data_IF_079836054427
#
_entry.id   IF_079836054427
#
_cell.length_a   1.000
_cell.length_b   1.000
_cell.length_c   1.000
_cell.angle_alpha   90.00
_cell.angle_beta   90.00
_cell.angle_gamma   90.00
#
_symmetry.space_group_name_H-M   'P 1'
#
loop_
_entity.id
_entity.type
_entity.pdbx_description
1 polymer ?
#
# COMPACT_ATOMS: atom_id res chain seq x y z
N UNK A 1 -36.62 -38.97 -14.81
CA UNK A 1 -35.28 -38.94 -14.58
C UNK A 1 -34.58 -38.30 -16.16
N UNK A 2 -34.32 -36.92 -15.78
CA UNK A 2 -33.69 -36.56 -16.83
C UNK A 2 -32.31 -35.19 -16.04
N UNK A 3 -31.49 -35.59 -16.53
CA UNK A 3 -30.04 -34.68 -15.79
C UNK A 3 -29.96 -33.41 -16.45
N UNK A 4 -30.29 -32.70 -15.48
CA UNK A 4 -29.99 -31.09 -16.06
C UNK A 4 -28.37 -30.44 -16.19
N UNK A 5 -28.06 -30.21 -17.69
CA UNK A 5 -26.60 -30.36 -17.75
C UNK A 5 -27.02 -28.79 -17.74
N UNK A 6 -25.75 -28.71 -16.83
CA UNK A 6 -25.20 -26.94 -16.89
C UNK A 6 -24.71 -26.59 -17.84
N UNK A 7 -26.03 -25.35 -19.06
CA UNK A 7 -25.48 -24.71 -19.46
C UNK A 7 -24.59 -23.50 -19.29
N UNK A 8 -23.27 -23.45 -19.65
CA UNK A 8 -22.25 -22.54 -19.84
C UNK A 8 -22.70 -21.26 -20.66
N UNK A 9 -23.47 -20.03 -19.53
CA UNK A 9 -23.81 -19.03 -20.65
C UNK A 9 -22.46 -18.30 -20.68
N UNK A 10 -21.62 -18.48 -21.92
CA UNK A 10 -20.86 -17.38 -22.59
C UNK A 10 -20.79 -16.13 -22.55
N UNK A 11 -21.16 -15.44 -21.97
CA UNK A 11 -21.58 -13.71 -22.47
C UNK A 11 -20.05 -13.45 -23.17
N UNK A 12 -20.39 -12.73 -24.30
CA UNK A 12 -19.57 -12.40 -25.37
C UNK A 12 -19.18 -11.16 -25.13
N UNK A 13 -17.74 -11.39 -24.22
CA UNK A 13 -17.10 -10.34 -23.92
C UNK A 13 -17.37 -9.23 -25.30
N UNK A 14 -18.13 -8.40 -25.50
CA UNK A 14 -17.72 -7.37 -26.81
C UNK A 14 -16.12 -6.37 -26.45
N UNK A 15 -15.41 -6.14 -26.93
CA UNK A 15 -14.24 -5.63 -27.04
C UNK A 15 -14.76 -4.20 -27.61
N UNK A 16 -14.95 -3.14 -26.00
CA UNK A 16 -15.29 -2.11 -26.38
C UNK A 16 -13.60 -1.45 -26.78
N UNK A 17 -13.51 -1.10 -27.83
CA UNK A 17 -12.06 -0.29 -28.57
C UNK A 17 -11.68 0.51 -27.06
N UNK A 18 -11.14 0.34 -26.08
CA UNK A 18 -11.12 1.49 -25.17
C UNK A 18 -9.68 2.62 -26.46
N UNK A 19 -10.34 3.39 -26.97
CA UNK A 19 -9.38 4.69 -27.04
C UNK A 19 -8.36 4.53 -26.15
N UNK A 20 -7.14 4.62 -26.68
CA UNK A 20 -5.62 3.91 -25.58
C UNK A 20 -5.34 5.52 -25.68
N UNK A 21 -5.87 6.78 -25.09
CA UNK A 21 -4.98 7.75 -24.73
C UNK A 21 -4.40 7.36 -23.80
N UNK A 22 -3.19 7.11 -24.27
CA UNK A 22 -1.56 7.11 -23.42
C UNK A 22 -1.47 7.93 -22.82
N UNK A 23 -2.23 8.46 -21.36
CA UNK A 23 -1.57 9.52 -20.84
C UNK A 23 -0.34 9.69 -20.59
N UNK A 24 0.31 10.78 -21.39
CA UNK A 24 1.87 10.73 -21.28
C UNK A 24 1.59 11.75 -19.98
N UNK A 25 2.07 11.53 -19.25
CA UNK A 25 2.03 12.70 -17.97
C UNK A 25 3.50 13.19 -18.29
N UNK A 26 3.88 13.98 -18.34
CA UNK A 26 4.86 14.49 -18.18
C UNK A 26 5.96 14.27 -16.46
N UNK A 27 6.67 13.75 -16.68
CA UNK A 27 7.44 13.37 -15.68
C UNK A 27 8.56 14.32 -14.67
N UNK A 28 7.96 15.70 -15.15
CA UNK A 28 8.76 16.80 -14.42
C UNK A 28 7.69 17.58 -13.65
N UNK A 29 6.08 16.87 -13.90
CA UNK A 29 5.57 18.12 -13.62
C UNK A 29 5.11 16.85 -12.32
N UNK A 30 5.26 15.84 -12.26
CA UNK A 30 5.12 14.71 -11.25
C UNK A 30 6.17 14.99 -10.23
N UNK A 31 7.38 15.28 -10.72
CA UNK A 31 8.61 15.18 -10.02
C UNK A 31 8.28 17.00 -8.91
N UNK A 32 7.77 17.68 -9.55
CA UNK A 32 7.32 19.01 -9.01
C UNK A 32 5.97 19.00 -7.79
N UNK A 33 5.10 18.53 -7.99
CA UNK A 33 4.50 17.54 -7.19
C UNK A 33 4.91 17.06 -5.76
N UNK A 34 5.37 15.97 -6.27
CA UNK A 34 5.95 14.91 -5.45
C UNK A 34 7.07 16.13 -4.37
N UNK A 35 8.10 17.20 -5.05
CA UNK A 35 8.44 17.95 -4.19
C UNK A 35 7.84 19.18 -3.02
N UNK A 36 6.63 19.06 -3.81
CA UNK A 36 5.71 20.45 -3.45
C UNK A 36 5.09 19.82 -1.88
N UNK A 37 4.87 18.52 -2.01
CA UNK A 37 4.18 17.66 -1.06
C UNK A 37 5.21 17.48 0.25
N UNK A 38 6.64 16.98 -0.34
CA UNK A 38 7.48 16.91 0.93
C UNK A 38 8.46 18.14 0.78
N UNK A 39 8.20 19.53 1.17
CA UNK A 39 8.58 20.39 1.52
C UNK A 39 8.87 20.52 3.05
N UNK A 40 9.88 20.60 2.69
CA UNK A 40 10.08 20.66 4.88
C UNK A 40 9.35 21.69 5.08
N UNK A 41 8.97 22.61 4.95
CA UNK A 41 8.96 23.98 5.22
C UNK A 41 7.01 23.47 6.06
N UNK A 42 6.20 22.89 5.13
CA UNK A 42 5.09 22.50 5.20
C UNK A 42 4.78 20.53 5.79
N UNK A 43 5.80 20.00 5.47
CA UNK A 43 5.88 18.60 5.40
C UNK A 43 6.36 17.85 6.82
N UNK A 44 6.25 17.86 7.83
CA UNK A 44 7.22 17.51 8.84
C UNK A 44 6.89 15.61 9.32
N UNK A 45 7.58 14.78 8.55
CA UNK A 45 7.40 13.18 8.74
C UNK A 45 7.60 12.69 10.23
N UNK A 46 7.92 13.81 10.76
CA UNK A 46 8.24 13.32 12.48
C UNK A 46 6.65 13.61 13.26
N UNK A 47 6.22 14.16 12.40
CA UNK A 47 4.83 14.66 13.17
C UNK A 47 3.38 13.69 12.67
N UNK A 48 3.05 13.01 13.43
CA UNK A 48 1.59 12.55 12.98
C UNK A 48 0.85 13.24 12.30
N UNK A 49 -0.18 12.81 11.33
CA UNK A 49 -1.42 13.61 10.71
C UNK A 49 -2.33 13.75 11.75
N UNK A 50 -2.23 15.03 11.62
CA UNK A 50 -3.92 15.69 12.78
C UNK A 50 -3.07 15.74 13.82
N UNK A 51 -1.88 15.66 14.57
CA UNK A 51 -0.98 16.38 15.78
C UNK A 51 -2.10 16.94 16.59
N UNK A 52 -2.13 16.41 17.94
CA UNK A 52 -3.11 16.47 18.78
C UNK A 52 -4.71 17.03 18.62
N UNK A 53 -4.92 16.45 17.37
CA UNK A 53 -6.12 16.07 17.11
C UNK A 53 -6.91 14.91 17.32
N UNK A 54 -8.02 14.11 16.13
CA UNK A 54 -8.30 12.58 16.18
C UNK A 54 -7.23 11.98 15.71
N UNK A 55 -7.12 10.90 16.61
CA UNK A 55 -6.55 9.64 15.75
C UNK A 55 -6.42 9.41 14.41
N UNK A 56 -5.79 8.60 13.38
CA UNK A 56 -5.04 8.56 12.42
C UNK A 56 -5.62 6.74 12.33
N UNK A 57 -6.78 6.65 11.83
CA UNK A 57 -7.52 5.57 11.13
C UNK A 57 -6.48 4.91 9.93
N UNK A 58 -5.81 3.32 10.91
CA UNK A 58 -4.87 2.53 9.87
C UNK A 58 -5.32 1.18 9.60
N UNK A 59 -6.23 1.51 8.35
CA UNK A 59 -6.52 0.15 8.21
C UNK A 59 -5.36 -0.72 7.32
N UNK A 60 -5.45 -2.35 7.95
CA UNK A 60 -4.25 -3.05 7.28
C UNK A 60 -5.02 -4.11 7.35
N UNK A 61 -4.57 -4.65 6.11
CA UNK A 61 -4.88 -5.95 5.38
C UNK A 61 -4.01 -6.85 5.19
N UNK A 62 -4.24 -8.17 5.46
CA UNK A 62 -2.69 -9.12 5.18
C UNK A 62 -3.73 -9.98 4.54
N UNK A 63 -2.24 -10.95 4.05
CA UNK A 63 -2.55 -11.55 3.04
C UNK A 63 -2.24 -12.92 2.76
N UNK A 64 -2.39 -13.90 3.75
CA UNK A 64 -1.60 -14.89 4.27
C UNK A 64 -1.41 -16.03 3.35
N UNK A 65 0.18 -16.14 2.44
CA UNK A 65 0.46 -16.66 1.50
C UNK A 65 0.81 -18.52 1.82
N UNK A 66 1.38 -18.64 3.14
CA UNK A 66 2.15 -19.61 3.79
C UNK A 66 1.66 -19.44 5.48
N UNK A 67 1.68 -20.73 5.97
CA UNK A 67 2.17 -20.99 6.89
C UNK A 67 2.81 -21.93 7.42
N UNK A 68 4.18 -21.92 8.34
CA UNK A 68 5.02 -23.22 7.89
C UNK A 68 5.76 -23.67 9.11
N UNK A 69 6.40 -24.31 9.55
CA UNK A 69 7.41 -24.26 10.30
C UNK A 69 6.36 -24.17 11.81
N UNK A 70 5.74 -24.44 12.40
CA UNK A 70 4.44 -25.50 12.91
C UNK A 70 5.22 -26.37 14.21
N UNK A 71 5.78 -25.79 15.34
CA UNK A 71 6.71 -26.37 16.26
C UNK A 71 5.56 -26.08 17.37
N UNK A 72 4.58 -27.46 17.58
CA UNK A 72 3.66 -27.38 18.16
C UNK A 72 4.18 -27.53 20.23
N UNK A 73 5.66 -27.83 20.52
CA UNK A 73 6.12 -27.79 21.70
C UNK A 73 6.75 -26.51 21.74
N UNK A 74 7.01 -25.80 21.11
CA UNK A 74 7.43 -24.23 21.63
C UNK A 74 6.58 -23.11 21.04
N UNK A 75 4.94 -23.94 20.35
CA UNK A 75 3.57 -22.97 19.74
C UNK A 75 4.56 -21.86 19.23
N UNK A 76 5.84 -22.55 18.00
CA UNK A 76 6.23 -21.51 17.43
C UNK A 76 5.62 -21.54 15.90
N UNK A 77 5.33 -20.80 15.04
CA UNK A 77 5.03 -20.88 13.87
C UNK A 77 5.79 -19.78 12.79
N UNK A 78 5.79 -19.96 11.38
CA UNK A 78 6.30 -18.97 10.40
C UNK A 78 5.06 -18.79 9.25
N UNK A 79 5.10 -17.46 9.47
CA UNK A 79 3.90 -16.75 8.61
C UNK A 79 4.92 -15.99 7.34
N UNK A 80 4.17 -16.69 6.12
CA UNK A 80 4.76 -15.53 4.65
C UNK A 80 3.30 -14.67 4.34
N UNK A 81 3.20 -13.49 4.38
CA UNK A 81 2.25 -12.55 3.84
C UNK A 81 2.96 -11.74 3.41
N UNK A 82 1.67 -11.00 2.64
CA UNK A 82 1.57 -9.69 2.16
C UNK A 82 0.77 -8.74 3.03
N UNK A 83 1.45 -7.23 3.18
CA UNK A 83 0.85 -6.75 4.28
C UNK A 83 0.43 -5.56 3.41
N UNK A 84 -0.65 -5.14 3.28
CA UNK A 84 -1.27 -3.67 2.35
C UNK A 84 -1.57 -2.41 3.72
N UNK A 85 -0.86 -1.57 3.92
CA UNK A 85 -1.70 0.00 4.74
C UNK A 85 -2.13 0.79 3.99
N UNK A 86 -3.24 1.63 5.03
CA UNK A 86 -3.62 2.78 4.25
C UNK A 86 -4.34 3.81 5.36
N UNK A 87 -3.67 4.77 5.12
CA UNK A 87 -3.90 5.86 6.28
C UNK A 87 -4.13 7.23 5.69
N UNK A 88 -5.03 8.33 5.85
CA UNK A 88 -5.37 9.47 5.12
C UNK A 88 -4.50 10.46 6.45
N UNK A 89 -2.96 10.83 5.07
CA UNK A 89 -2.60 12.31 5.62
C UNK A 89 -3.05 13.24 4.73
N UNK A 90 -3.90 14.44 5.17
CA UNK A 90 -4.52 15.46 4.79
C UNK A 90 -3.36 16.93 3.94
N UNK A 91 -1.85 16.73 4.77
CA UNK A 91 -0.67 17.27 4.59
C UNK A 91 -0.81 16.82 3.27
N UNK A 92 -1.09 15.99 2.31
CA UNK A 92 -0.46 14.91 1.22
C UNK A 92 -1.53 14.85 -0.29
N UNK A 93 -2.85 15.87 0.16
CA UNK A 93 -3.69 16.06 -0.49
C UNK A 93 -3.43 16.61 -1.48
N UNK A 94 -3.50 16.91 -3.09
CA UNK A 94 -3.34 17.42 -4.42
C UNK A 94 -4.53 17.75 -5.05
N UNK A 95 -5.56 17.12 -5.06
CA UNK A 95 -6.85 16.80 -6.06
C UNK A 95 -7.12 18.22 -6.30
N UNK A 96 -6.92 18.79 -5.01
CA UNK A 96 -7.73 20.69 -5.84
C UNK A 96 -6.58 21.66 -5.82
N UNK A 97 -5.45 20.99 -6.00
CA UNK A 97 -4.20 22.15 -6.40
C UNK A 97 -4.34 22.56 -7.80
N UNK A 98 -4.82 23.88 -7.97
CA UNK A 98 -4.20 24.28 -9.43
C UNK A 98 -2.49 24.00 -9.83
N UNK A 99 -2.61 23.14 -10.35
CA UNK A 99 -1.42 22.71 -10.75
C UNK A 99 -0.78 22.96 -12.51
N UNK A 100 -1.42 23.87 -12.67
CA UNK A 100 -1.57 24.41 -13.71
C UNK A 100 -1.44 23.42 -14.93
N UNK A 101 -2.06 22.32 -14.83
CA UNK A 101 -1.92 21.09 -15.99
C UNK A 101 -3.20 20.91 -16.42
N UNK A 102 -3.48 20.90 -17.46
CA UNK A 102 -4.54 20.42 -18.98
C UNK A 102 -5.71 19.25 -18.08
N UNK A 103 -5.29 18.23 -16.99
CA UNK A 103 -5.69 17.08 -16.92
C UNK A 103 -5.77 17.04 -15.13
N UNK A 104 -6.07 16.67 -14.79
CA UNK A 104 -6.21 16.40 -12.98
C UNK A 104 -5.71 14.94 -12.77
N UNK A 105 -4.35 15.11 -11.76
CA UNK A 105 -4.22 13.91 -11.42
C UNK A 105 -5.55 13.45 -10.05
N UNK A 106 -5.22 12.07 -10.31
CA UNK A 106 -6.29 11.38 -9.14
C UNK A 106 -5.23 10.63 -8.56
N UNK A 107 -4.09 10.19 -9.01
CA UNK A 107 -3.23 9.45 -7.70
C UNK A 107 -1.85 9.84 -8.50
N UNK A 108 -1.09 9.51 -7.63
CA UNK A 108 0.55 9.17 -7.61
C UNK A 108 0.80 8.18 -7.45
N UNK A 109 1.31 7.17 -8.17
CA UNK A 109 2.00 5.93 -7.66
C UNK A 109 3.62 6.21 -7.50
N UNK A 110 4.27 5.68 -6.92
CA UNK A 110 5.99 6.21 -6.54
C UNK A 110 6.40 4.70 -6.10
N UNK A 111 8.08 5.08 -6.27
CA UNK A 111 8.81 3.53 -5.69
C UNK A 111 8.21 4.20 -4.32
N UNK A 112 8.76 2.53 -3.80
CA UNK A 112 8.46 2.48 -1.94
C UNK A 112 9.25 3.54 -1.06
N UNK A 113 11.00 3.69 -1.90
CA UNK A 113 11.99 4.50 -1.01
C UNK A 113 11.80 6.06 -0.77
N UNK A 114 9.99 6.55 -1.45
CA UNK A 114 9.69 7.89 -1.62
C UNK A 114 8.70 7.87 -0.21
N UNK A 115 8.29 6.58 0.63
CA UNK A 115 8.08 6.11 1.57
C UNK A 115 9.06 6.86 3.01
N UNK A 116 10.39 6.66 2.79
CA UNK A 116 10.91 7.13 4.10
C UNK A 116 11.05 8.96 3.96
N UNK A 117 10.06 9.55 3.12
CA UNK A 117 10.34 11.13 3.03
C UNK A 117 8.51 11.23 3.72
N UNK A 118 7.92 10.22 4.37
CA UNK A 118 6.55 10.38 4.26
C UNK A 118 6.67 9.49 5.92
N UNK A 119 5.53 10.11 6.84
CA UNK A 119 5.04 9.97 7.89
C UNK A 119 4.63 8.18 7.69
N UNK A 120 5.15 7.50 8.47
CA UNK A 120 4.42 5.98 8.54
C UNK A 120 3.70 5.67 10.14
N UNK A 121 2.80 4.81 10.16
CA UNK A 121 2.55 4.16 11.12
C UNK A 121 3.45 3.32 11.88
N UNK A 122 3.73 3.07 12.81
CA UNK A 122 5.07 2.44 13.62
C UNK A 122 4.24 1.19 13.67
N UNK A 123 3.75 0.13 12.82
CA UNK A 123 3.15 -0.92 12.78
C UNK A 123 4.29 -2.51 13.11
N UNK A 124 4.09 -2.67 14.55
CA UNK A 124 5.23 -4.37 14.46
C UNK A 124 4.18 -4.79 15.50
N UNK A 125 4.68 -6.30 15.49
CA UNK A 125 3.97 -7.71 15.69
C UNK A 125 4.38 -8.03 17.52
N UNK A 126 3.76 -7.74 17.94
CA UNK A 126 3.76 -7.76 19.33
C UNK A 126 4.62 -9.80 19.89
N UNK A 127 4.33 -10.60 19.44
CA UNK A 127 4.89 -11.72 19.58
C UNK A 127 5.92 -12.38 18.69
N UNK A 128 6.51 -11.62 17.58
CA UNK A 128 7.42 -11.71 16.91
C UNK A 128 8.78 -12.27 17.45
N UNK A 129 8.98 -13.68 17.41
CA UNK A 129 10.95 -13.71 17.51
C UNK A 129 11.75 -12.87 16.59
N UNK A 130 11.19 -13.40 15.01
CA UNK A 130 12.47 -12.77 14.39
C UNK A 130 11.47 -12.38 13.36
N UNK A 131 11.14 -10.81 12.23
CA UNK A 131 10.86 -10.97 11.16
C UNK A 131 11.67 -10.40 10.35
N UNK A 132 11.83 -10.60 8.92
CA UNK A 132 12.39 -10.78 7.39
C UNK A 132 11.75 -10.04 6.68
N UNK A 133 12.17 -8.91 5.84
CA UNK A 133 11.60 -8.27 4.77
C UNK A 133 12.40 -9.06 4.01
N UNK A 134 11.41 -10.00 2.57
CA UNK A 134 12.14 -11.01 1.86
C UNK A 134 13.30 -9.91 0.83
N UNK A 135 14.09 -10.29 0.81
CA UNK A 135 14.95 -8.87 -0.08
C UNK A 135 15.47 -9.20 -1.25
N UNK A 136 14.38 -10.82 -1.60
CA UNK A 136 14.72 -11.56 -3.06
C UNK A 136 13.85 -10.19 -4.48
N UNK A 137 15.01 -10.34 -5.15
CA UNK A 137 14.58 -9.79 -6.60
C UNK A 137 13.14 -8.81 -6.30
N UNK A 138 13.68 -7.37 -6.62
CA UNK A 138 12.67 -6.15 -6.96
C UNK A 138 12.34 -5.86 -5.83
N UNK A 139 12.13 -4.71 -5.50
CA UNK A 139 11.45 -3.93 -4.49
C UNK A 139 9.82 -4.27 -4.95
N UNK A 140 9.36 -4.91 -4.86
CA UNK A 140 7.70 -5.59 -5.43
C UNK A 140 6.74 -4.80 -4.15
N UNK A 141 7.16 -3.41 -4.01
CA UNK A 141 6.35 -2.31 -3.45
C UNK A 141 6.23 -1.41 -3.88
N UNK A 142 4.67 -1.18 -3.81
CA UNK A 142 4.81 0.41 -4.48
C UNK A 142 3.63 1.55 -3.59
N UNK A 143 4.06 2.94 -3.72
CA UNK A 143 3.48 3.53 -2.69
C UNK A 143 2.27 4.29 -3.65
N UNK A 144 1.24 4.11 -2.93
CA UNK A 144 0.06 5.29 -4.23
C UNK A 144 -0.74 6.68 -2.91
N UNK A 145 -0.31 7.54 -3.71
CA UNK A 145 -1.17 8.88 -2.78
C UNK A 145 -2.19 9.31 -3.59
N UNK A 146 -3.54 9.04 -3.48
CA UNK A 146 -4.29 9.88 -3.88
C UNK A 146 -4.80 11.31 -3.38
N UNK A 147 -5.15 12.23 -4.46
CA UNK A 147 -5.47 13.40 -4.69
C UNK A 147 -6.12 13.69 -3.34
N UNK A 148 -6.56 12.86 -2.44
CA UNK A 148 -7.36 13.13 -1.13
C UNK A 148 -6.25 13.33 -0.04
N UNK A 149 -5.22 13.02 -0.27
CA UNK A 149 -4.03 12.90 1.13
C UNK A 149 -4.01 11.17 1.59
N UNK A 150 -5.19 10.27 0.94
CA UNK A 150 -5.25 8.92 1.38
C UNK A 150 -3.71 8.47 1.13
N UNK A 151 -3.26 7.74 1.48
CA UNK A 151 -1.64 6.79 1.29
C UNK A 151 -2.11 5.29 1.02
N UNK A 152 -1.84 4.76 0.78
CA UNK A 152 -1.48 3.16 0.17
C UNK A 152 -0.21 2.71 -0.10
N UNK A 153 0.04 1.79 0.96
CA UNK A 153 1.25 0.87 0.52
C UNK A 153 1.01 -0.83 0.08
N UNK A 154 1.48 -1.31 -0.12
CA UNK A 154 1.96 -2.77 0.05
C UNK A 154 3.00 -3.21 -0.07
N UNK A 155 3.36 -4.10 0.83
CA UNK A 155 4.66 -4.55 1.68
C UNK A 155 4.28 -5.96 0.91
N UNK A 156 5.36 -6.42 -0.06
CA UNK A 156 5.07 -8.20 -0.34
C UNK A 156 5.93 -8.76 0.34
N UNK A 157 6.10 -10.09 0.74
CA UNK A 157 6.92 -10.80 1.08
C UNK A 157 7.20 -10.45 2.95
N UNK A 158 6.72 -10.90 3.65
CA UNK A 158 7.26 -10.74 5.08
C UNK A 158 7.29 -12.10 5.92
N UNK A 159 8.05 -11.89 5.95
CA UNK A 159 8.54 -13.75 7.17
C UNK A 159 8.34 -13.20 7.96
N UNK A 160 7.40 -13.82 9.10
CA UNK A 160 7.09 -13.25 10.30
C UNK A 160 7.25 -14.69 10.49
N UNK A 161 8.51 -15.03 12.10
CA UNK A 161 8.70 -15.93 12.68
C UNK A 161 8.26 -15.55 14.25
N UNK A 162 6.54 -16.14 14.80
CA UNK A 162 6.19 -15.86 15.94
C UNK A 162 6.16 -16.80 16.68
N UNK A 163 6.16 -16.93 17.86
CA UNK A 163 6.00 -17.88 19.07
C UNK A 163 5.80 -17.37 20.91
N UNK A 164 5.49 -18.35 21.41
CA UNK A 164 5.06 -18.08 22.74
C UNK A 164 6.39 -17.70 23.44
N UNK A 165 6.32 -16.60 24.24
CA UNK A 165 7.44 -15.97 24.76
C UNK A 165 6.35 -16.56 26.36
N UNK A 166 7.38 -18.08 26.81
CA UNK A 166 7.10 -18.34 28.08
C UNK A 166 7.57 -17.29 29.54
N UNK A 167 6.85 -16.95 30.57
CA UNK A 167 7.02 -16.29 31.68
C UNK A 167 7.21 -17.29 32.59
#
# INVERSE_FOLDING_TARGET
>A
MRIYCFLLLVTEITVADAENDDIVFDTSQLSHILDRLTNKTIYDKRLRPRYGDKPVDVGITIHVSSISAVSEVDMDFTLDFYMRQTWQDPRLAFGTLDLGMSKQISSLTVGVDYLDRLWKPDTFFPNEKKSFFHLATTHNSFLRIDGDGTVFTSQRSMKLMAGHQGD
#
